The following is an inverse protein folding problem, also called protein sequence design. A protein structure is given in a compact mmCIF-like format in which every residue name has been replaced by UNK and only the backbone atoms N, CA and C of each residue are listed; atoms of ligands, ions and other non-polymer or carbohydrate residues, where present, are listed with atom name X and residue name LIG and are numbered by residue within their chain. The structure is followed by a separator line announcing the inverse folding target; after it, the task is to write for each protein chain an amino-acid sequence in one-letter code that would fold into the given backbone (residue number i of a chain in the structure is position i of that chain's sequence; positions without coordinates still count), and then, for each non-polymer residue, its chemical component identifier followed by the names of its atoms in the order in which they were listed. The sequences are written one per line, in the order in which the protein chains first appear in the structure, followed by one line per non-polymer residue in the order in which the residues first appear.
data_IF_861400257578
#
_entry.id   IF_861400257578
#
_cell.length_a   1.000
_cell.length_b   1.000
_cell.length_c   1.000
_cell.angle_alpha   90.00
_cell.angle_beta   90.00
_cell.angle_gamma   90.00
#
_symmetry.space_group_name_H-M   'P 1'
#
loop_
_entity.id
_entity.type
_entity.pdbx_description
1 polymer ?
#
# COMPACT_ATOMS: atom_id res chain seq x y z
N UNK A 1 -8.18 35.96 46.36
CA UNK A 1 -8.50 36.40 44.57
C UNK A 1 -8.69 34.53 44.03
N UNK A 2 -10.16 34.32 43.96
CA UNK A 2 -10.35 32.80 43.18
C UNK A 2 -9.79 32.27 41.94
N UNK A 3 -9.21 31.05 41.80
CA UNK A 3 -9.05 30.80 40.43
C UNK A 3 -10.27 30.61 39.18
N UNK A 4 -9.70 30.83 38.53
CA UNK A 4 -11.09 30.53 37.60
C UNK A 4 -11.44 29.09 37.28
N UNK A 5 -12.61 28.85 37.60
CA UNK A 5 -12.96 27.24 37.48
C UNK A 5 -12.84 27.32 36.21
N UNK A 6 -12.34 26.07 35.21
CA UNK A 6 -11.67 25.66 34.10
C UNK A 6 -13.44 25.01 33.79
N UNK A 7 -14.01 25.93 33.04
CA UNK A 7 -15.50 25.49 32.58
C UNK A 7 -15.12 23.91 31.42
N UNK A 8 -15.87 22.81 31.59
CA UNK A 8 -15.53 21.47 30.47
C UNK A 8 -16.28 22.28 29.39
N UNK A 9 -15.08 22.20 28.45
CA UNK A 9 -15.80 22.33 26.92
C UNK A 9 -15.79 21.47 26.65
N UNK A 10 -17.05 20.86 26.66
CA UNK A 10 -17.26 19.39 25.68
C UNK A 10 -16.57 19.42 24.36
N UNK A 11 -16.01 18.35 24.13
CA UNK A 11 -15.65 18.03 22.71
C UNK A 11 -16.62 18.49 22.13
N UNK A 12 -16.22 19.13 20.72
CA UNK A 12 -16.68 19.69 19.79
C UNK A 12 -17.64 18.16 19.08
N UNK A 13 -18.10 17.82 18.84
CA UNK A 13 -19.36 16.92 18.12
C UNK A 13 -18.31 17.04 16.59
N UNK A 14 -18.02 15.79 15.96
CA UNK A 14 -17.88 15.27 14.55
C UNK A 14 -18.16 15.78 13.72
N UNK A 15 -19.04 16.41 13.24
CA UNK A 15 -19.04 16.97 11.63
C UNK A 15 -19.59 15.75 10.50
N UNK A 16 -18.38 14.83 11.02
CA UNK A 16 -18.31 13.38 10.33
C UNK A 16 -19.44 12.82 10.09
N UNK A 17 -20.11 12.65 8.47
CA UNK A 17 -21.19 11.78 8.51
C UNK A 17 -20.95 11.20 6.91
N UNK A 18 -21.23 10.10 6.81
CA UNK A 18 -21.18 9.23 5.50
C UNK A 18 -22.58 8.14 5.06
N UNK A 19 -22.55 7.99 3.88
CA UNK A 19 -24.07 6.98 3.62
C UNK A 19 -24.45 6.27 4.28
N UNK A 20 -25.69 5.76 4.66
CA UNK A 20 -26.02 4.62 5.41
C UNK A 20 -25.61 3.11 4.48
N UNK A 21 -25.31 3.45 3.38
CA UNK A 21 -24.87 2.14 2.74
C UNK A 21 -23.68 2.00 2.38
N UNK A 22 -22.87 2.93 3.04
CA UNK A 22 -21.16 2.60 3.40
C UNK A 22 -21.06 1.80 3.89
N UNK A 23 -19.98 0.89 3.18
CA UNK A 23 -19.55 -0.54 3.67
C UNK A 23 -17.82 -0.57 4.29
N UNK A 24 -17.03 1.01 3.78
CA UNK A 24 -15.68 1.00 4.12
C UNK A 24 -15.46 2.29 4.34
N UNK A 25 -14.90 2.64 5.43
CA UNK A 25 -14.30 4.24 6.01
C UNK A 25 -13.01 3.89 6.66
N UNK A 26 -12.39 4.97 6.12
CA UNK A 26 -10.75 4.99 7.26
C UNK A 26 -10.74 6.24 7.95
N UNK A 27 -10.79 6.36 9.28
CA UNK A 27 -10.51 7.96 10.29
C UNK A 27 -9.36 7.85 11.16
N UNK A 28 -9.36 9.02 10.78
CA UNK A 28 -7.30 9.47 11.37
C UNK A 28 -8.02 10.73 12.52
N UNK A 29 -7.46 10.25 13.65
CA UNK A 29 -7.47 10.63 14.73
C UNK A 29 -5.97 11.42 15.35
N UNK A 30 -6.71 12.95 15.49
CA UNK A 30 -4.93 13.70 15.69
C UNK A 30 -5.31 13.20 17.32
N UNK A 31 -4.02 13.47 17.76
CA UNK A 31 -4.03 13.20 19.83
C UNK A 31 -2.83 14.16 19.82
N UNK A 32 -2.40 14.41 21.33
CA UNK A 32 -1.03 15.16 21.92
C UNK A 32 -1.27 14.12 22.71
N UNK A 33 -0.10 13.98 23.64
CA UNK A 33 0.04 13.51 24.51
C UNK A 33 -0.03 14.59 25.82
N UNK A 34 -0.82 13.71 27.00
CA UNK A 34 -1.32 14.95 28.06
C UNK A 34 0.63 15.83 29.10
N UNK A 35 1.21 14.32 28.91
CA UNK A 35 2.81 14.38 29.48
C UNK A 35 3.61 14.13 28.65
N UNK A 36 4.91 13.85 29.30
CA UNK A 36 6.12 13.66 28.66
C UNK A 36 6.45 12.09 29.10
N UNK A 37 5.45 11.27 28.84
CA UNK A 37 5.14 10.32 29.00
C UNK A 37 5.69 8.82 27.87
N UNK A 38 5.65 7.63 28.03
CA UNK A 38 6.67 6.84 27.84
C UNK A 38 5.83 5.91 26.99
N UNK A 39 5.61 5.55 25.75
CA UNK A 39 5.07 4.17 24.80
C UNK A 39 5.81 3.28 25.80
N UNK A 40 5.23 2.14 25.98
CA UNK A 40 5.41 0.83 26.14
C UNK A 40 5.52 0.29 24.98
N UNK A 41 6.57 -0.74 24.77
CA UNK A 41 6.69 -1.31 23.04
C UNK A 41 5.66 -2.62 22.36
N UNK A 42 4.74 -2.61 23.78
CA UNK A 42 3.37 -3.12 22.77
C UNK A 42 2.12 -2.27 23.11
N UNK A 43 1.89 -0.85 22.77
CA UNK A 43 1.10 0.00 23.17
C UNK A 43 0.43 0.12 22.18
N UNK A 44 0.22 -0.82 20.78
CA UNK A 44 -0.65 -0.54 19.85
C UNK A 44 -1.66 -1.87 20.44
N UNK A 45 -1.23 -3.29 21.44
CA UNK A 45 -2.01 -3.74 21.72
C UNK A 45 -3.06 -3.14 22.91
N UNK A 46 -2.53 -1.80 23.16
CA UNK A 46 -3.48 -1.21 24.44
C UNK A 46 -4.26 -0.50 23.50
N UNK A 47 -3.85 0.24 22.26
CA UNK A 47 -5.20 0.96 21.33
C UNK A 47 -5.96 0.04 21.12
N UNK A 48 -5.26 -1.44 20.40
CA UNK A 48 -6.74 -2.81 19.63
C UNK A 48 -7.54 -2.98 21.06
N UNK A 49 -7.17 -2.67 22.39
CA UNK A 49 -8.09 -3.34 23.52
C UNK A 49 -9.06 -2.05 24.15
N UNK A 50 -8.45 -0.73 23.97
CA UNK A 50 -8.81 0.15 23.66
C UNK A 50 -10.07 0.73 22.87
N UNK A 51 -9.94 0.67 21.52
CA UNK A 51 -10.83 0.37 20.83
C UNK A 51 -12.09 -0.58 20.80
N UNK A 52 -11.23 -1.34 21.40
CA UNK A 52 -12.62 -2.46 21.64
C UNK A 52 -13.62 -2.13 23.04
N UNK A 53 -12.75 -1.78 23.52
CA UNK A 53 -13.65 -1.41 24.59
C UNK A 53 -14.56 -0.17 24.53
N UNK A 54 -14.40 0.33 23.94
CA UNK A 54 -15.34 1.60 23.04
C UNK A 54 -16.77 0.89 22.96
N UNK A 55 -15.87 0.36 21.55
CA UNK A 55 -17.34 -0.69 21.28
C UNK A 55 -18.16 -1.36 21.95
N UNK A 56 -17.26 -2.24 23.07
CA UNK A 56 -17.98 -2.65 24.28
C UNK A 56 -19.25 -2.18 24.93
N UNK A 57 -18.90 -0.42 25.08
CA UNK A 57 -19.89 0.18 26.16
C UNK A 57 -21.02 0.68 25.60
N UNK A 58 -21.03 0.71 23.69
CA UNK A 58 -22.04 0.65 23.29
C UNK A 58 -22.58 0.22 22.73
N UNK A 59 -22.15 -1.03 22.44
CA UNK A 59 -22.52 -2.30 20.99
C UNK A 59 -22.09 -3.64 22.02
N UNK A 60 -22.10 -4.28 23.24
CA UNK A 60 -21.30 -5.15 23.79
C UNK A 60 -21.36 -6.69 22.15
N UNK A 61 -22.51 -6.44 22.11
CA UNK A 61 -22.02 -7.55 21.18
C UNK A 61 -21.52 -7.45 19.46
N UNK A 62 -21.29 -6.60 19.28
CA UNK A 62 -20.17 -6.02 18.13
C UNK A 62 -19.10 -6.85 18.52
N UNK A 63 -18.78 -5.59 19.91
CA UNK A 63 -17.28 -5.87 20.28
C UNK A 63 -16.72 -7.08 20.38
N UNK A 64 -17.91 -8.73 20.99
CA UNK A 64 -17.76 -10.13 20.73
C UNK A 64 -17.48 -10.41 19.54
N UNK A 65 -18.41 -10.53 18.60
CA UNK A 65 -17.89 -10.73 17.59
C UNK A 65 -16.70 -9.82 16.88
N UNK A 66 -16.23 -8.57 16.92
CA UNK A 66 -15.13 -8.24 16.77
C UNK A 66 -13.70 -8.79 17.57
N UNK A 67 -13.55 -9.48 18.67
CA UNK A 67 -12.85 -9.89 19.39
C UNK A 67 -12.74 -11.28 19.04
N UNK A 68 -14.04 -12.15 19.60
CA UNK A 68 -14.22 -13.64 19.28
C UNK A 68 -14.45 -13.96 17.35
N UNK A 69 -14.75 -13.49 16.61
CA UNK A 69 -14.80 -14.32 15.78
C UNK A 69 -13.93 -14.56 15.36
N UNK A 70 -13.89 -16.27 14.35
CA UNK A 70 -12.93 -16.63 13.78
C UNK A 70 -12.49 -16.45 12.26
N UNK A 71 -13.14 -15.50 11.62
CA UNK A 71 -13.03 -15.20 10.67
C UNK A 71 -12.37 -14.27 10.30
N UNK A 72 -11.74 -13.23 9.45
CA UNK A 72 -11.33 -12.04 8.72
C UNK A 72 -12.10 -11.28 10.01
N UNK A 73 -11.12 -10.26 10.49
CA UNK A 73 -11.60 -9.04 11.10
C UNK A 73 -11.86 -7.70 10.11
N UNK A 74 -12.97 -7.37 10.97
CA UNK A 74 -13.55 -6.32 9.82
C UNK A 74 -13.09 -4.87 10.36
N UNK A 75 -12.31 -4.65 10.70
CA UNK A 75 -11.31 -3.50 10.95
C UNK A 75 -10.13 -3.78 10.97
N UNK A 76 -9.33 -2.66 10.87
CA UNK A 76 -7.62 -2.49 10.76
C UNK A 76 -6.78 -1.36 12.03
N UNK A 77 -6.08 -1.19 12.20
CA UNK A 77 -5.76 0.07 12.96
C UNK A 77 -4.14 0.18 13.25
N UNK A 78 -3.92 1.14 12.73
CA UNK A 78 -2.26 1.85 12.68
C UNK A 78 -1.73 1.70 14.46
N UNK A 79 -0.44 1.70 14.15
CA UNK A 79 0.78 2.29 15.10
C UNK A 79 0.23 3.58 15.33
N UNK A 80 0.82 4.39 16.31
CA UNK A 80 1.12 6.21 16.08
C UNK A 80 1.63 6.60 15.17
N UNK A 81 1.62 7.33 14.45
CA UNK A 81 2.56 8.28 13.64
C UNK A 81 3.06 9.43 14.24
N UNK A 82 4.30 9.80 14.10
CA UNK A 82 4.68 11.06 14.76
C UNK A 82 5.96 11.17 15.25
N UNK A 83 6.65 12.61 15.87
CA UNK A 83 7.92 11.84 16.11
C UNK A 83 7.85 11.13 17.86
N UNK A 84 8.56 9.54 17.51
CA UNK A 84 8.77 9.00 18.30
C UNK A 84 9.79 8.64 19.24
N UNK A 85 10.48 9.01 19.96
CA UNK A 85 12.36 9.42 20.13
C UNK A 85 12.28 7.94 20.99
N UNK A 86 13.47 7.42 20.96
CA UNK A 86 14.10 6.17 21.26
C UNK A 86 14.24 6.69 22.18
N UNK A 87 14.18 6.42 23.52
CA UNK A 87 14.30 5.85 24.79
C UNK A 87 14.86 5.20 25.63
N UNK A 88 16.07 4.15 25.30
CA UNK A 88 16.32 2.93 25.32
C UNK A 88 15.44 1.55 25.41
N UNK A 89 14.51 0.96 26.30
CA UNK A 89 13.84 0.19 25.79
C UNK A 89 12.15 0.47 25.53
N UNK A 90 12.03 1.99 25.65
CA UNK A 90 11.06 2.84 25.68
C UNK A 90 10.64 3.57 24.43
N UNK A 91 9.67 4.21 23.77
CA UNK A 91 9.53 5.55 23.01
C UNK A 91 9.18 6.19 23.84
N UNK A 92 9.95 7.69 23.67
CA UNK A 92 9.75 8.52 24.54
C UNK A 92 8.16 9.52 23.90
N UNK A 93 7.51 10.20 24.01
CA UNK A 93 6.72 11.29 23.71
C UNK A 93 6.89 12.69 24.18
N UNK A 94 6.72 13.30 22.65
CA UNK A 94 7.21 14.77 22.95
C UNK A 94 6.10 15.63 23.91
N UNK A 95 6.43 16.18 24.33
CA UNK A 95 4.93 17.26 24.95
C UNK A 95 4.70 17.90 23.57
N UNK A 96 3.72 18.23 23.70
CA UNK A 96 3.19 19.26 22.75
C UNK A 96 3.76 19.17 20.89
N UNK A 97 3.80 17.30 20.73
CA UNK A 97 3.95 17.15 19.43
C UNK A 97 2.61 16.25 19.07
N UNK A 98 2.26 16.29 18.09
CA UNK A 98 0.82 15.64 17.35
C UNK A 98 1.28 14.32 16.78
N UNK A 99 0.57 13.23 17.54
CA UNK A 99 0.58 12.02 17.18
C UNK A 99 -0.92 11.63 16.23
N UNK A 100 -0.92 10.71 15.20
CA UNK A 100 -1.95 10.32 13.82
C UNK A 100 -2.63 9.06 14.27
N UNK A 101 -3.44 8.47 14.79
CA UNK A 101 -4.08 7.47 14.86
C UNK A 101 -4.73 6.92 13.57
N UNK A 102 -4.62 5.91 13.13
CA UNK A 102 -5.75 5.62 12.04
C UNK A 102 -6.89 4.45 12.48
N UNK A 103 -7.91 4.02 12.08
CA UNK A 103 -8.79 3.23 12.22
C UNK A 103 -9.78 3.10 11.21
N UNK A 104 -9.67 1.69 10.11
CA UNK A 104 -10.57 1.81 9.19
C UNK A 104 -12.06 0.14 9.16
N UNK A 105 -12.76 0.85 8.87
CA UNK A 105 -13.83 -0.46 8.93
C UNK A 105 -14.22 -1.01 7.33
N UNK A 106 -14.24 -2.58 7.66
CA UNK A 106 -13.97 -3.23 6.59
C UNK A 106 -15.73 -4.09 6.36
N UNK A 107 -16.44 -3.49 7.39
CA UNK A 107 -17.96 -3.81 7.03
C UNK A 107 -18.95 -2.83 7.28
N UNK A 108 -19.98 -3.09 6.87
CA UNK A 108 -21.42 -2.34 7.45
C UNK A 108 -21.98 -2.15 8.91
N UNK A 109 -21.83 -3.29 9.68
CA UNK A 109 -22.06 -2.72 10.78
C UNK A 109 -21.18 -2.29 11.64
N UNK A 110 -19.54 -2.16 11.19
CA UNK A 110 -18.59 -1.56 12.06
C UNK A 110 -18.84 -0.18 11.43
N UNK A 111 -18.72 0.66 10.10
CA UNK A 111 -19.39 1.64 9.50
C UNK A 111 -19.97 2.20 10.24
N UNK A 112 -21.55 1.59 10.54
CA UNK A 112 -22.88 2.02 11.18
C UNK A 112 -22.66 2.91 12.48
N UNK A 113 -21.52 1.02 13.38
CA UNK A 113 -21.11 1.86 14.75
C UNK A 113 -20.52 3.28 15.04
N UNK A 114 -19.32 3.41 13.83
CA UNK A 114 -18.62 4.43 13.96
C UNK A 114 -19.36 5.57 13.64
N UNK A 115 -20.04 5.58 13.02
CA UNK A 115 -21.04 6.85 12.39
C UNK A 115 -21.72 7.10 13.50
N UNK A 116 -22.03 6.46 14.59
CA UNK A 116 -22.95 6.51 15.95
C UNK A 116 -21.27 7.35 16.99
N UNK A 117 -20.60 6.47 17.06
CA UNK A 117 -19.03 6.86 17.70
C UNK A 117 -18.47 8.22 17.74
N UNK A 118 -18.61 8.52 16.72
CA UNK A 118 -17.60 9.41 15.78
C UNK A 118 -18.41 10.56 16.45
N UNK A 119 -20.12 10.76 16.82
CA UNK A 119 -20.78 12.00 17.25
C UNK A 119 -20.50 12.06 18.75
N UNK A 120 -20.32 11.36 19.72
CA UNK A 120 -19.75 11.18 21.04
C UNK A 120 -18.53 11.10 21.11
N UNK A 121 -17.57 11.22 20.70
CA UNK A 121 -16.42 10.59 20.92
C UNK A 121 -15.63 11.06 22.36
N UNK A 122 -14.86 10.10 22.86
CA UNK A 122 -13.96 10.46 24.00
C UNK A 122 -13.21 11.40 23.85
N UNK A 123 -12.86 12.30 24.92
CA UNK A 123 -11.70 13.39 24.89
C UNK A 123 -10.86 12.63 25.07
N UNK A 124 -10.13 11.33 25.77
CA UNK A 124 -8.80 11.07 25.42
C UNK A 124 -8.46 9.71 25.18
N UNK A 125 -7.62 8.92 24.68
CA UNK A 125 -7.24 7.74 24.95
C UNK A 125 -6.67 7.29 25.53
N UNK A 126 -6.78 6.73 26.59
CA UNK A 126 -5.84 5.89 28.19
C UNK A 126 -4.99 4.90 27.38
N UNK A 127 -4.40 4.93 27.64
CA UNK A 127 -3.34 3.92 27.48
C UNK A 127 -2.26 3.19 28.81
N UNK A 128 -2.11 2.23 29.42
CA UNK A 128 -1.47 2.15 30.82
C UNK A 128 -0.11 3.12 31.54
N UNK A 129 1.04 3.64 30.57
CA UNK A 129 1.63 4.43 31.06
C UNK A 129 1.67 6.42 30.01
N UNK A 130 0.80 5.63 29.79
CA UNK A 130 0.34 7.22 28.63
C UNK A 130 -1.24 7.63 28.42
N UNK A 131 -1.60 9.23 28.11
CA UNK A 131 -2.29 9.35 28.08
C UNK A 131 -2.74 10.62 27.02
N UNK A 132 -3.42 10.09 26.12
CA UNK A 132 -3.59 11.42 25.10
C UNK A 132 -5.24 11.90 24.58
N UNK A 133 -4.81 13.19 24.51
CA UNK A 133 -5.62 14.14 24.28
C UNK A 133 -6.55 14.17 22.45
N UNK A 134 -8.14 13.72 22.63
CA UNK A 134 -8.08 13.30 21.38
C UNK A 134 -8.60 15.06 20.70
N UNK A 135 -7.79 15.72 19.19
CA UNK A 135 -8.08 17.06 19.39
C UNK A 135 -9.30 16.67 18.02
N UNK A 136 -8.73 16.15 17.40
CA UNK A 136 -9.53 15.86 15.76
C UNK A 136 -10.03 14.89 15.44
N UNK A 137 -11.09 14.54 14.72
CA UNK A 137 -11.28 13.28 13.72
C UNK A 137 -11.82 13.76 12.67
N UNK A 138 -10.67 12.99 11.78
CA UNK A 138 -11.23 13.09 9.91
C UNK A 138 -11.00 12.13 9.30
N UNK A 139 -11.81 12.02 7.82
CA UNK A 139 -12.25 11.05 7.23
C UNK A 139 -10.69 11.25 6.36
N UNK A 140 -9.73 9.48 6.79
CA UNK A 140 -8.69 9.65 6.11
C UNK A 140 -8.72 8.57 4.46
N UNK A 141 -9.86 7.65 4.44
CA UNK A 141 -10.37 7.29 3.36
C UNK A 141 -11.51 7.21 2.74
N UNK A 142 -11.74 7.73 2.30
CA UNK A 142 -13.17 8.31 1.74
C UNK A 142 -14.17 7.00 1.98
N UNK A 143 -15.51 7.45 2.72
CA UNK A 143 -16.59 6.72 3.07
C UNK A 143 -17.22 5.96 1.25
N UNK A 144 -16.98 4.14 1.09
CA UNK A 144 -17.09 3.88 -0.01
C UNK A 144 -17.91 2.31 -0.21
N UNK A 145 -18.55 1.96 -0.70
CA UNK A 145 -18.99 0.81 -0.84
C UNK A 145 -17.86 -0.49 -1.86
N UNK A 146 -18.11 -1.95 -1.44
CA UNK A 146 -17.44 -3.27 -2.22
C UNK A 146 -17.60 -3.04 -3.97
N UNK A 147 -19.07 -2.42 -3.86
CA UNK A 147 -19.66 -2.16 -5.43
C UNK A 147 -18.98 -1.17 -5.99
N UNK A 148 -18.94 -0.06 -5.36
CA UNK A 148 -18.36 0.89 -6.00
C UNK A 148 -16.65 1.07 -6.01
N UNK A 149 -16.07 0.38 -5.17
CA UNK A 149 -14.75 0.24 -5.57
C UNK A 149 -14.39 -0.95 -6.66
N UNK A 150 -15.10 -1.65 -6.99
CA UNK A 150 -15.06 -2.72 -8.40
C UNK A 150 -15.12 -1.83 -9.23
N UNK A 151 -16.44 -1.49 -9.05
CA UNK A 151 -17.26 -0.56 -10.94
C UNK A 151 -16.13 0.49 -10.83
N UNK A 152 -16.00 1.07 -10.05
CA UNK A 152 -15.12 2.36 -10.06
C UNK A 152 -13.10 1.69 -10.12
N UNK A 153 -12.77 0.58 -10.20
CA UNK A 153 -11.47 -0.21 -10.35
C UNK A 153 -11.40 -0.11 -11.94
N UNK A 154 -10.73 0.78 -12.39
CA UNK A 154 -9.63 1.20 -13.58
C UNK A 154 -9.31 2.53 -13.21
N UNK A 155 -7.68 2.37 -13.53
CA UNK A 155 -6.59 3.39 -13.10
C UNK A 155 -6.27 3.90 -14.53
N UNK A 156 -6.44 5.62 -13.97
CA UNK A 156 -5.88 6.08 -15.77
C UNK A 156 -4.12 5.73 -15.40
N UNK A 157 -3.60 5.51 -14.44
CA UNK A 157 -2.22 5.28 -14.60
C UNK A 157 -2.46 3.22 -15.24
N UNK A 158 -1.10 2.97 -15.73
CA UNK A 158 -1.54 0.66 -16.07
C UNK A 158 -1.16 0.42 -15.13
N UNK A 159 0.05 1.14 -13.47
CA UNK A 159 0.89 0.62 -12.41
C UNK A 159 0.00 1.26 -10.97
N UNK A 160 -0.15 -0.13 -10.30
CA UNK A 160 -0.30 0.42 -8.66
C UNK A 160 0.69 0.45 -7.81
N UNK A 161 0.69 1.40 -7.20
CA UNK A 161 1.67 1.97 -6.17
C UNK A 161 1.60 1.38 -4.64
N UNK A 162 1.96 0.87 -3.89
CA UNK A 162 1.58 0.81 -2.27
C UNK A 162 2.90 1.30 -1.47
N UNK A 163 2.56 1.91 -0.67
CA UNK A 163 3.37 2.18 0.77
C UNK A 163 3.20 1.00 1.83
N UNK A 164 4.07 0.22 2.58
CA UNK A 164 4.29 -0.05 4.06
C UNK A 164 4.82 1.14 4.57
N UNK A 165 3.48 1.21 5.95
CA UNK A 165 4.30 2.62 6.71
C UNK A 165 4.65 2.03 7.91
N UNK A 166 4.10 0.74 8.15
CA UNK A 166 4.69 0.01 9.77
C UNK A 166 4.67 -1.81 8.87
N UNK A 167 5.85 -2.52 9.88
CA UNK A 167 5.98 -3.70 9.92
C UNK A 167 4.92 -4.89 8.66
N UNK A 168 5.66 -5.08 8.14
CA UNK A 168 4.26 -5.73 7.31
C UNK A 168 5.03 -7.43 6.66
N UNK A 169 4.21 -8.32 7.19
CA UNK A 169 4.22 -9.96 6.92
C UNK A 169 3.48 -10.87 6.61
N UNK A 170 4.11 -11.76 5.93
CA UNK A 170 2.96 -13.20 5.74
C UNK A 170 3.40 -14.10 6.45
N UNK A 171 2.64 -15.42 6.34
CA UNK A 171 3.03 -16.61 7.13
C UNK A 171 3.26 -17.69 5.60
N UNK A 172 4.39 -18.04 6.24
CA UNK A 172 4.79 -19.07 4.80
C UNK A 172 5.53 -20.37 5.87
N UNK A 173 4.42 -21.83 5.98
CA UNK A 173 4.91 -22.34 6.43
C UNK A 173 5.95 -22.47 7.94
N UNK A 174 4.93 -21.92 8.69
CA UNK A 174 4.82 -21.37 9.87
C UNK A 174 5.74 -20.33 10.16
N UNK A 175 6.66 -19.46 9.29
CA UNK A 175 7.28 -18.91 9.67
C UNK A 175 7.31 -16.97 9.05
N UNK A 176 7.41 -16.15 9.65
CA UNK A 176 7.52 -15.27 8.92
C UNK A 176 8.23 -14.81 7.67
N UNK A 177 7.06 -14.10 6.22
CA UNK A 177 7.65 -13.94 4.96
C UNK A 177 7.62 -12.01 4.93
N UNK A 178 9.26 -12.08 4.88
CA UNK A 178 8.73 -10.68 4.97
C UNK A 178 9.17 -9.72 3.54
N UNK A 179 8.44 -10.23 2.61
CA UNK A 179 8.54 -9.91 1.21
C UNK A 179 7.27 -9.54 0.78
N UNK A 180 7.29 -8.66 0.05
CA UNK A 180 5.95 -8.39 -0.77
C UNK A 180 5.60 -8.78 -2.42
N UNK A 181 5.89 -10.23 -2.68
CA UNK A 181 5.92 -11.16 -3.18
C UNK A 181 4.07 -10.99 -3.53
N UNK A 182 4.06 -10.69 -5.42
CA UNK A 182 2.61 -10.19 -5.66
C UNK A 182 1.39 -11.19 -4.70
N UNK A 183 1.79 -12.40 -5.15
CA UNK A 183 0.76 -14.01 -4.69
C UNK A 183 0.36 -13.46 -2.92
N UNK A 184 1.39 -12.95 -2.50
CA UNK A 184 1.02 -12.79 -1.05
C UNK A 184 0.30 -11.64 -0.86
N UNK A 185 0.68 -10.38 -1.41
CA UNK A 185 -0.19 -9.19 -1.20
C UNK A 185 -1.45 -9.52 -1.56
N UNK A 186 -1.88 -10.17 -2.72
CA UNK A 186 -3.39 -10.18 -3.37
C UNK A 186 -4.31 -11.30 -2.62
N UNK A 187 -3.71 -12.47 -2.18
CA UNK A 187 -4.15 -13.20 -1.30
C UNK A 187 -4.28 -13.00 0.54
N UNK A 188 -3.82 -11.75 0.71
CA UNK A 188 -3.61 -10.78 2.19
C UNK A 188 -5.18 -10.12 1.54
N UNK A 189 -5.95 -9.51 0.61
CA UNK A 189 -6.30 -8.48 0.10
C UNK A 189 -7.48 -9.51 0.07
N UNK A 190 -7.25 -10.63 -0.41
CA UNK A 190 -8.69 -11.28 -1.55
C UNK A 190 -9.33 -12.11 -0.27
N UNK A 191 -8.87 -12.79 0.69
CA UNK A 191 -9.06 -13.46 1.96
C UNK A 191 -10.04 -12.46 2.78
N UNK A 192 -9.52 -11.06 2.87
CA UNK A 192 -11.37 -9.76 3.46
C UNK A 192 -11.95 -9.79 2.75
N UNK A 193 -11.61 -9.48 1.20
CA UNK A 193 -12.31 -9.32 0.53
C UNK A 193 -13.95 -10.07 0.18
N UNK A 194 -13.44 -11.32 0.17
CA UNK A 194 -14.04 -12.42 -0.07
C UNK A 194 -14.68 -12.79 1.21
N UNK A 195 -14.28 -12.51 2.48
CA UNK A 195 -15.06 -12.16 3.82
C UNK A 195 -16.36 -11.63 3.49
N UNK A 196 -15.96 -9.83 3.27
CA UNK A 196 -16.84 -9.07 3.84
C UNK A 196 -17.85 -8.40 2.51
N UNK A 197 -17.18 -8.39 0.80
CA UNK A 197 -17.78 -7.87 0.19
C UNK A 197 -19.26 -8.74 -0.50
N UNK A 198 -19.47 -9.44 0.11
CA UNK A 198 -20.88 -10.65 -0.20
C UNK A 198 -20.43 -10.73 -2.18
N UNK A 199 -18.99 -10.48 -2.93
CA UNK A 199 -18.71 -10.42 -4.37
C UNK A 199 -17.06 -11.53 -3.91
N UNK A 200 -17.72 -12.85 -3.94
CA UNK A 200 -16.72 -13.76 -3.88
C UNK A 200 -15.91 -14.35 -5.03
N UNK A 201 -14.57 -14.17 -4.90
CA UNK A 201 -14.05 -14.95 -6.40
C UNK A 201 -12.96 -16.46 -5.71
N UNK A 202 -13.29 -17.12 -6.57
CA UNK A 202 -12.38 -18.08 -6.67
C UNK A 202 -10.89 -17.83 -5.95
N UNK A 203 -10.41 -18.11 -5.19
CA UNK A 203 -8.96 -17.24 -4.66
C UNK A 203 -8.39 -18.33 -5.82
N UNK A 204 -7.73 -19.61 -6.15
CA UNK A 204 -6.72 -20.12 -6.66
C UNK A 204 -6.62 -20.16 -7.64
N UNK A 205 -8.12 -20.01 -8.58
CA UNK A 205 -7.69 -19.20 -10.05
C UNK A 205 -7.71 -17.58 -9.98
N UNK A 206 -7.49 -16.74 -9.19
CA UNK A 206 -7.02 -15.62 -8.79
C UNK A 206 -5.66 -15.31 -8.68
N UNK A 207 -5.24 -16.12 -7.53
CA UNK A 207 -4.33 -16.02 -7.67
C UNK A 207 -3.14 -16.96 -8.07
N UNK A 208 -3.48 -17.69 -9.19
CA UNK A 208 -2.85 -18.73 -10.22
C UNK A 208 -2.63 -17.43 -11.32
N UNK A 209 -4.10 -16.38 -11.67
CA UNK A 209 -3.35 -15.19 -12.27
C UNK A 209 -2.91 -14.18 -11.88
N UNK A 210 -2.68 -13.78 -10.54
CA UNK A 210 -1.05 -13.41 -10.23
C UNK A 210 0.01 -13.93 -10.21
N UNK A 211 0.45 -14.63 -10.12
CA UNK A 211 1.77 -15.01 -9.97
C UNK A 211 2.15 -15.49 -12.02
N UNK A 212 1.14 -15.53 -13.09
CA UNK A 212 1.85 -15.27 -14.17
C UNK A 212 1.16 -13.70 -14.74
N UNK A 213 0.51 -13.03 -14.41
CA UNK A 213 0.37 -12.02 -15.08
C UNK A 213 0.58 -10.39 -14.35
N UNK A 214 1.37 -10.31 -12.97
CA UNK A 214 1.86 -9.47 -12.17
C UNK A 214 3.07 -9.26 -12.04
N UNK A 215 3.69 -8.09 -12.70
CA UNK A 215 5.16 -7.68 -12.10
C UNK A 215 4.92 -6.91 -11.59
N UNK A 216 6.39 -7.19 -10.24
CA UNK A 216 7.09 -6.08 -9.99
C UNK A 216 8.20 -5.10 -10.43
N UNK A 217 7.77 -3.64 -10.94
CA UNK A 217 8.58 -2.54 -11.80
C UNK A 217 9.40 -2.10 -10.76
N UNK A 218 8.87 -1.91 -9.41
CA UNK A 218 9.93 -0.77 -8.56
C UNK A 218 9.60 -1.36 -7.19
N UNK A 219 10.69 -1.57 -6.47
CA UNK A 219 10.23 -1.52 -5.11
C UNK A 219 11.53 -0.81 -4.13
N UNK A 220 11.51 -0.58 -3.34
CA UNK A 220 12.34 -0.35 -2.30
C UNK A 220 11.72 -0.83 -0.63
N UNK A 221 12.50 -1.66 -0.03
CA UNK A 221 12.14 -2.15 1.33
C UNK A 221 13.06 -2.29 2.60
N UNK A 222 12.51 -2.15 3.43
CA UNK A 222 13.62 -2.60 4.30
C UNK A 222 12.91 -3.72 5.61
N UNK A 223 13.90 -4.35 5.76
CA UNK A 223 13.82 -5.44 6.72
C UNK A 223 13.73 -4.99 7.85
N UNK A 224 12.46 -4.93 8.88
CA UNK A 224 12.51 -4.58 10.39
C UNK A 224 11.81 -5.77 11.15
N UNK A 225 12.30 -5.69 12.54
CA UNK A 225 11.96 -6.40 13.03
C UNK A 225 11.02 -6.19 14.71
N UNK A 226 9.78 -6.34 14.82
CA UNK A 226 8.74 -5.55 15.67
C UNK A 226 8.66 -6.42 17.11
N UNK A 227 8.10 -5.91 18.10
CA UNK A 227 7.52 -6.75 19.22
C UNK A 227 6.46 -6.94 18.64
N UNK A 228 5.60 -8.15 18.65
CA UNK A 228 4.41 -8.52 18.40
C UNK A 228 3.35 -9.31 19.22
N UNK A 229 2.29 -8.91 19.73
CA UNK A 229 1.62 -9.30 21.08
C UNK A 229 2.20 -9.57 22.25
N UNK A 230 1.72 -10.80 23.13
CA UNK A 230 2.00 -10.01 24.52
C UNK A 230 3.74 -11.32 24.71
N UNK A 231 4.00 -12.16 23.63
CA UNK A 231 4.86 -12.88 23.54
C UNK A 231 5.81 -12.78 22.23
N UNK A 232 7.17 -12.99 21.47
CA UNK A 232 7.61 -12.62 20.43
C UNK A 232 7.80 -11.83 19.51
N UNK A 233 8.16 -11.79 18.47
CA UNK A 233 8.37 -10.65 17.32
C UNK A 233 7.63 -11.26 16.52
N UNK A 234 7.93 -9.86 15.03
CA UNK A 234 7.52 -10.60 14.16
C UNK A 234 8.90 -9.48 13.14
N UNK A 235 8.95 -10.19 12.37
CA UNK A 235 10.29 -10.17 11.13
C UNK A 235 9.31 -9.67 9.98
N UNK A 236 9.22 -8.56 9.26
CA UNK A 236 8.75 -7.73 8.07
C UNK A 236 8.95 -6.71 7.49
N UNK A 237 9.02 -6.05 6.73
CA UNK A 237 9.07 -5.16 5.92
C UNK A 237 8.14 -3.75 5.65
N UNK A 238 9.60 -2.58 5.96
CA UNK A 238 8.29 -1.26 5.28
C UNK A 238 8.74 -0.54 4.03
N UNK A 239 8.79 -0.10 3.32
CA UNK A 239 8.77 0.87 2.51
C UNK A 239 7.77 1.00 0.99
N UNK A 240 8.08 0.67 0.17
CA UNK A 240 7.27 1.02 -1.40
C UNK A 240 7.34 -0.52 -2.17
N UNK A 241 6.27 -0.67 -2.96
CA UNK A 241 6.28 -1.30 -4.08
C UNK A 241 5.53 -0.81 -5.24
N UNK A 242 5.95 -0.83 -6.62
CA UNK A 242 5.26 -0.67 -7.78
C UNK A 242 5.22 -2.51 -8.87
N UNK A 243 3.49 -2.05 -9.12
CA UNK A 243 3.40 -3.59 -9.69
C UNK A 243 2.14 -2.82 -10.82
N UNK A 244 2.88 -4.22 -12.26
CA UNK A 244 1.92 -3.65 -13.10
C UNK A 244 1.46 -4.69 -13.38
N UNK A 245 1.28 -4.95 -14.74
CA UNK A 245 -0.17 -6.06 -15.46
C UNK A 245 0.54 -6.49 -16.79
N UNK A 246 1.10 -7.63 -17.05
CA UNK A 246 1.39 -8.12 -18.51
C UNK A 246 0.40 -8.38 -19.76
N UNK A 247 0.79 -7.81 -20.73
CA UNK A 247 -0.55 -7.91 -21.56
C UNK A 247 -1.35 -9.43 -21.76
N UNK A 248 -0.70 -10.12 -21.10
CA UNK A 248 -1.80 -11.29 -21.13
C UNK A 248 -2.93 -11.15 -19.56
N UNK A 249 -2.89 -10.00 -19.01
CA UNK A 249 -3.72 -9.73 -17.94
C UNK A 249 -5.04 -9.53 -18.54
N UNK A 250 -5.19 -9.13 -19.71
CA UNK A 250 -6.55 -8.58 -20.82
C UNK A 250 -7.29 -9.82 -21.06
N UNK A 251 -6.50 -11.41 -20.90
CA UNK A 251 -7.44 -12.28 -21.18
C UNK A 251 -8.78 -12.72 -19.71
N UNK A 252 -8.37 -12.02 -19.00
CA UNK A 252 -9.39 -12.42 -17.55
C UNK A 252 -9.58 -10.72 -17.24
N UNK A 253 -10.76 -10.19 -17.80
CA UNK A 253 -10.92 -8.58 -17.29
C UNK A 253 -11.06 -8.65 -15.85
N UNK A 254 -12.11 -9.65 -15.51
CA UNK A 254 -12.70 -9.99 -14.17
C UNK A 254 -11.40 -9.68 -13.14
N UNK A 255 -10.50 -10.09 -13.45
CA UNK A 255 -9.11 -10.27 -12.59
C UNK A 255 -8.66 -9.17 -12.64
N UNK A 256 -8.70 -8.56 -13.43
CA UNK A 256 -7.65 -6.87 -13.50
C UNK A 256 -8.43 -6.32 -13.24
N UNK A 257 -9.83 -6.24 -13.44
CA UNK A 257 -10.17 -5.27 -12.71
C UNK A 257 -10.32 -5.48 -10.73
N UNK A 258 -10.33 -6.75 -10.34
CA UNK A 258 -10.27 -7.33 -9.22
C UNK A 258 -9.11 -6.90 -8.74
N UNK A 259 -7.77 -6.82 -9.30
CA UNK A 259 -6.13 -6.36 -9.06
C UNK A 259 -6.49 -4.84 -8.60
N UNK A 260 -7.26 -4.17 -9.24
CA UNK A 260 -6.68 -2.87 -9.57
C UNK A 260 -8.26 -2.41 -7.88
N UNK A 261 -9.24 -2.99 -8.13
CA UNK A 261 -9.56 -2.73 -6.83
C UNK A 261 -9.09 -3.38 -5.39
N UNK A 262 -8.67 -4.31 -5.14
CA UNK A 262 -8.02 -5.17 -3.82
C UNK A 262 -6.71 -4.03 -3.76
N UNK A 263 -6.23 -3.15 -4.99
CA UNK A 263 -4.87 -2.49 -4.62
C UNK A 263 -5.45 -0.95 -4.34
N UNK A 264 -7.02 -0.82 -4.80
CA UNK A 264 -7.71 0.33 -3.84
C UNK A 264 -8.44 0.11 -2.46
N UNK A 265 -8.55 -0.88 -2.40
CA UNK A 265 -8.87 -1.57 -1.04
C UNK A 265 -7.45 -1.87 0.23
N UNK A 266 -6.69 -1.67 -0.41
CA UNK A 266 -5.52 -2.34 0.38
C UNK A 266 -5.13 -1.23 1.45
N UNK A 267 -5.31 0.41 1.29
CA UNK A 267 -4.95 1.34 1.99
C UNK A 267 -6.15 0.99 3.71
N UNK A 268 -7.60 0.32 3.13
CA UNK A 268 -8.96 0.99 4.27
C UNK A 268 -8.40 -1.27 5.39
N UNK A 269 -7.74 -1.99 4.28
CA UNK A 269 -7.42 -3.41 5.23
C UNK A 269 -6.12 -3.54 5.54
N UNK A 270 -5.53 -2.60 5.48
CA UNK A 270 -3.58 -2.98 5.78
C UNK A 270 -3.64 -4.08 4.87
N UNK A 271 -2.38 -4.96 5.13
CA UNK A 271 -1.39 -6.14 4.93
C UNK A 271 -1.04 -7.00 5.26
N UNK A 272 -0.87 -8.26 4.65
CA UNK A 272 -0.53 -9.25 5.69
C UNK A 272 -1.10 -9.32 7.03
N UNK A 273 -0.61 -9.79 8.03
CA UNK A 273 -1.15 -10.18 9.26
C UNK A 273 -1.11 -9.19 10.42
N UNK A 274 -1.71 -9.61 11.67
CA UNK A 274 -1.81 -8.70 12.65
C UNK A 274 -2.17 -7.10 12.33
N UNK A 275 -3.11 -6.87 11.15
CA UNK A 275 -3.14 -5.43 10.85
C UNK A 275 -4.27 -5.09 11.79
N UNK A 276 -5.29 -5.41 12.82
CA UNK A 276 -5.63 -5.07 14.17
C UNK A 276 -4.89 -4.90 15.24
N UNK A 277 -3.68 -4.39 14.95
CA UNK A 277 -2.47 -4.42 16.03
C UNK A 277 -1.01 -3.53 15.60
N UNK A 278 -1.62 -2.85 14.68
CA UNK A 278 -1.02 -1.98 13.93
C UNK A 278 -0.11 -2.37 12.94
N UNK A 279 -0.10 -3.42 12.75
CA UNK A 279 1.15 -3.98 11.36
C UNK A 279 0.22 -3.76 9.70
N UNK A 280 1.27 -3.81 9.30
CA UNK A 280 0.43 -4.18 7.67
C UNK A 280 0.17 -2.47 7.16
N UNK A 281 0.25 -1.69 7.84
CA UNK A 281 -0.21 -0.16 7.54
C UNK A 281 -0.04 0.25 5.76
N UNK A 282 -0.74 0.58 5.49
CA UNK A 282 -0.71 0.51 3.57
C UNK A 282 -1.43 1.94 3.00
N UNK A 283 -0.76 2.26 2.39
CA UNK A 283 -0.96 3.99 1.81
C UNK A 283 -1.26 3.30 0.24
N UNK A 284 -1.70 4.57 -0.40
CA UNK A 284 -1.70 4.09 -2.05
C UNK A 284 -0.86 4.95 -2.25
N UNK A 285 -0.24 4.82 -3.59
CA UNK A 285 1.15 5.86 -3.91
C UNK A 285 2.80 5.17 -3.20
N UNK A 286 3.42 6.09 -3.82
CA UNK A 286 5.17 6.06 -3.44
C UNK A 286 5.52 6.89 -2.66
N UNK A 287 5.33 6.57 -1.07
CA UNK A 287 5.57 7.42 0.09
C UNK A 287 6.97 7.44 0.39
N UNK A 288 7.67 6.29 -0.06
CA UNK A 288 9.29 6.15 0.40
C UNK A 288 10.45 7.34 -0.13
N UNK A 289 11.13 8.16 0.60
CA UNK A 289 12.08 9.43 0.23
C UNK A 289 12.89 8.12 -0.70
N UNK A 290 13.29 9.43 -2.21
CA UNK A 290 14.28 8.72 -2.58
C UNK A 290 15.70 9.01 -2.44
N UNK A 291 16.82 7.57 -2.34
CA UNK A 291 17.65 7.94 -1.88
C UNK A 291 18.89 8.35 -3.65
N UNK A 292 19.10 9.86 -3.75
CA UNK A 292 19.73 10.14 -5.42
C UNK A 292 20.87 8.49 -5.82
N UNK A 293 20.36 7.42 -6.27
CA UNK A 293 21.54 6.81 -6.84
C UNK A 293 21.83 7.46 -7.50
N UNK A 294 23.75 7.53 -8.01
CA UNK A 294 24.60 7.51 -9.06
C UNK A 294 23.85 6.41 -9.97
N UNK A 295 23.75 7.40 -11.33
CA UNK A 295 23.34 6.01 -12.87
C UNK A 295 24.48 5.54 -12.66
N UNK A 296 24.31 4.24 -12.70
CA UNK A 296 25.42 3.48 -13.49
C UNK A 296 25.36 3.75 -14.89
N UNK A 297 26.06 3.44 -15.32
CA UNK A 297 26.52 3.76 -17.60
C UNK A 297 25.21 2.72 -17.83
N UNK A 298 25.31 1.42 -16.94
CA UNK A 298 24.19 0.22 -17.23
C UNK A 298 22.92 0.40 -16.98
N UNK A 299 22.90 1.85 -16.22
CA UNK A 299 21.03 2.11 -15.93
C UNK A 299 20.69 2.76 -16.90
N UNK A 300 21.94 3.81 -17.27
CA UNK A 300 21.55 4.56 -18.25
C UNK A 300 20.98 3.70 -19.93
N UNK A 301 21.95 3.02 -20.10
CA UNK A 301 21.79 2.35 -21.34
C UNK A 301 20.43 1.96 -21.39
N UNK A 302 20.10 0.87 -19.92
CA UNK A 302 18.61 0.74 -19.97
C UNK A 302 17.02 1.46 -19.90
N UNK A 303 17.43 2.66 -19.46
CA UNK A 303 16.69 3.62 -19.40
C UNK A 303 16.63 4.07 -21.05
N UNK A 304 17.50 4.12 -21.94
CA UNK A 304 17.92 4.90 -23.27
C UNK A 304 17.34 3.33 -24.28
N UNK A 305 17.22 2.42 -23.90
CA UNK A 305 16.64 1.32 -24.78
C UNK A 305 15.35 0.85 -24.28
N UNK A 306 14.75 1.72 -23.38
CA UNK A 306 12.85 1.56 -23.03
C UNK A 306 12.47 2.71 -24.10
N UNK A 307 13.09 3.56 -23.75
CA UNK A 307 12.31 4.69 -24.51
C UNK A 307 12.81 5.01 -25.92
N UNK A 308 13.68 4.36 -26.91
CA UNK A 308 13.70 4.12 -27.92
C UNK A 308 12.82 2.99 -28.45
N UNK A 309 12.52 1.94 -27.59
CA UNK A 309 11.29 1.09 -27.90
C UNK A 309 10.38 1.46 -27.91
N UNK A 310 9.54 1.98 -26.96
CA UNK A 310 8.81 2.45 -26.85
C UNK A 310 8.15 3.78 -27.98
N UNK A 311 8.72 4.84 -28.45
CA UNK A 311 9.07 5.37 -29.67
C UNK A 311 8.92 4.17 -30.50
N UNK A 312 10.08 3.51 -30.72
CA UNK A 312 9.55 2.41 -32.57
C UNK A 312 8.36 1.56 -32.28
N UNK A 313 7.58 1.77 -31.28
CA UNK A 313 6.37 0.97 -31.26
C UNK A 313 5.07 1.83 -31.57
N UNK A 314 5.35 2.68 -31.11
CA UNK A 314 4.29 3.67 -31.18
C UNK A 314 4.56 4.38 -32.57
N UNK A 315 5.07 4.41 -33.64
CA UNK A 315 5.42 4.52 -34.80
C UNK A 315 4.87 3.62 -35.88
N UNK A 316 4.45 2.13 -35.35
CA UNK A 316 4.20 0.79 -35.99
C UNK A 316 3.33 0.48 -35.71
N UNK A 317 1.99 1.44 -35.25
CA UNK A 317 0.39 1.20 -34.53
C UNK A 317 -0.07 0.18 -35.79
N UNK A 318 0.64 0.03 -37.23
CA UNK A 318 -0.80 -0.55 -38.47
C UNK A 318 -0.20 -2.92 -38.22
N UNK A 319 1.16 -2.61 -37.74
CA UNK A 319 1.54 -3.98 -38.21
C UNK A 319 1.48 -4.77 -36.62
N UNK A 320 0.44 -4.92 -36.08
CA UNK A 320 0.64 -5.77 -34.37
C UNK A 320 0.94 -7.11 -34.37
N UNK A 321 2.24 -7.40 -34.34
CA UNK A 321 2.88 -8.76 -33.57
C UNK A 321 4.16 -8.96 -33.49
N UNK A 322 4.77 -10.34 -33.26
CA UNK A 322 5.60 -10.74 -31.92
C UNK A 322 6.81 -10.19 -32.91
N UNK A 323 7.05 -10.05 -34.04
CA UNK A 323 8.31 -9.38 -34.94
C UNK A 323 7.90 -7.87 -35.15
N UNK A 324 7.34 -7.14 -34.95
CA UNK A 324 7.17 -5.60 -34.99
C UNK A 324 8.20 -4.94 -33.54
N UNK A 325 7.51 -5.90 -32.43
CA UNK A 325 8.69 -6.04 -30.85
C UNK A 325 9.85 -6.12 -31.15
N UNK A 326 10.07 -7.35 -31.56
CA UNK A 326 11.01 -7.81 -32.03
C UNK A 326 12.10 -6.75 -32.57
N UNK A 327 12.17 -6.28 -33.61
CA UNK A 327 12.58 -5.30 -34.39
C UNK A 327 13.02 -4.53 -33.41
N UNK A 328 11.70 -3.64 -33.01
CA UNK A 328 11.67 -2.69 -31.79
C UNK A 328 13.28 -2.27 -30.93
N UNK A 329 12.87 -4.04 -30.49
CA UNK A 329 13.51 -4.11 -29.38
C UNK A 329 15.12 -3.74 -29.55
N UNK A 330 14.98 -4.83 -30.80
CA UNK A 330 16.57 -5.17 -31.15
C UNK A 330 17.35 -3.69 -32.20
N UNK A 331 16.14 -2.34 -32.77
CA UNK A 331 16.74 -1.07 -33.43
C UNK A 331 17.14 -0.35 -31.48
N UNK A 332 16.48 -0.81 -30.91
CA UNK A 332 16.66 0.41 -29.41
C UNK A 332 17.87 -0.36 -28.64
N UNK A 333 18.14 -1.68 -28.32
CA UNK A 333 18.99 -1.84 -28.17
C UNK A 333 20.70 -1.55 -28.85
N UNK A 334 20.46 -1.49 -30.14
CA UNK A 334 21.45 -1.32 -31.05
C UNK A 334 21.97 0.28 -30.90
N UNK A 335 20.80 0.89 -31.17
CA UNK A 335 21.25 2.57 -31.25
C UNK A 335 21.49 2.93 -29.66
N UNK A 336 21.06 2.85 -28.73
CA UNK A 336 21.07 3.08 -27.34
C UNK A 336 22.91 2.80 -26.82
N UNK A 337 23.05 2.27 -27.39
CA UNK A 337 24.28 1.28 -27.02
C UNK A 337 25.36 1.74 -28.19
N UNK A 338 25.07 2.33 -29.03
CA UNK A 338 25.80 3.76 -30.41
C UNK A 338 26.12 5.03 -29.84
N UNK A 339 25.12 5.17 -29.48
CA UNK A 339 24.77 6.57 -28.53
C UNK A 339 25.98 6.61 -27.33
N UNK A 340 26.17 5.59 -26.87
CA UNK A 340 26.95 5.38 -25.47
C UNK A 340 28.35 5.20 -25.92
N UNK A 341 28.30 5.34 -27.18
CA UNK A 341 29.73 5.13 -27.52
C UNK A 341 30.61 3.76 -27.97
N UNK A 342 29.66 2.63 -28.07
CA UNK A 342 30.08 1.54 -28.65
C UNK A 342 30.54 1.50 -30.17
N UNK A 343 31.09 0.72 -29.99
CA UNK A 343 31.53 0.16 -32.10
C UNK A 343 30.74 -0.59 -32.07
N UNK A 344 30.23 -0.17 -34.05
CA UNK A 344 29.13 -0.65 -34.63
C UNK A 344 30.07 -2.30 -34.56
N UNK A 345 31.07 -2.63 -34.68
CA UNK A 345 31.82 -3.62 -34.35
C UNK A 345 31.38 -4.59 -33.08
N UNK A 346 31.85 -4.09 -32.12
CA UNK A 346 32.04 -4.49 -30.63
C UNK A 346 30.20 -4.88 -30.64
N UNK A 347 29.42 -3.82 -30.85
CA UNK A 347 27.60 -4.67 -30.90
C UNK A 347 27.49 -5.54 -31.80
N UNK A 348 28.53 -5.55 -32.92
CA UNK A 348 27.95 -6.86 -33.93
C UNK A 348 28.60 -8.47 -33.08
N UNK A 349 29.36 -8.11 -32.54
CA UNK A 349 30.21 -9.54 -31.68
C UNK A 349 28.99 -9.63 -31.25
N UNK A 350 28.87 -8.92 -29.82
CA UNK A 350 28.30 -9.05 -29.05
C UNK A 350 26.87 -9.73 -29.08
N UNK A 351 25.93 -8.73 -29.70
CA UNK A 351 25.06 -9.37 -30.60
C UNK A 351 24.80 -10.62 -31.26
N UNK A 352 25.81 -11.21 -31.49
CA UNK A 352 25.78 -12.59 -32.76
C UNK A 352 25.72 -12.03 -33.96
N UNK A 353 25.47 -10.79 -34.52
CA UNK A 353 25.16 -10.42 -35.90
C UNK A 353 25.71 -10.16 -36.97
N UNK A 354 25.94 -10.33 -37.99
CA UNK A 354 26.88 -9.34 -39.08
C UNK A 354 27.10 -8.17 -38.66
N UNK A 355 28.04 -7.63 -39.12
CA UNK A 355 28.35 -6.16 -38.75
C UNK A 355 27.49 -5.34 -39.63
N UNK A 356 27.52 -5.55 -40.98
CA UNK A 356 26.60 -4.90 -41.97
C UNK A 356 25.20 -5.10 -41.50
N UNK A 357 24.52 -6.54 -40.59
CA UNK A 357 22.71 -5.70 -40.18
C UNK A 357 23.21 -4.68 -39.07
N UNK A 358 24.14 -5.17 -38.32
CA UNK A 358 23.97 -3.64 -37.68
C UNK A 358 24.16 -2.30 -37.43
N UNK A 359 24.73 -2.05 -38.57
CA UNK A 359 24.97 -0.76 -39.22
C UNK A 359 23.70 -0.55 -40.37
N UNK A 360 22.95 -1.57 -40.90
CA UNK A 360 21.65 -1.03 -41.38
C UNK A 360 21.07 -0.85 -40.52
N UNK A 361 20.68 -1.56 -39.07
CA UNK A 361 19.74 -1.32 -38.52
C UNK A 361 19.97 0.23 -37.35
N UNK A 362 21.07 0.33 -37.13
CA UNK A 362 21.58 1.68 -36.66
C UNK A 362 20.76 2.83 -37.25
N UNK A 363 21.48 2.87 -38.66
CA UNK A 363 20.59 3.62 -39.69
C UNK A 363 19.80 3.50 -39.77
N UNK A 364 18.64 2.57 -39.90
CA UNK A 364 17.29 2.52 -40.16
C UNK A 364 16.54 3.23 -38.71
N UNK A 365 16.86 2.73 -37.52
CA UNK A 365 16.62 3.43 -36.50
C UNK A 365 16.79 4.75 -36.02
N UNK A 366 18.20 5.54 -36.32
CA UNK A 366 18.34 6.98 -36.41
C UNK A 366 16.93 7.51 -37.18
N UNK A 367 17.17 6.86 -38.46
CA UNK A 367 16.22 7.58 -39.59
C UNK A 367 14.50 7.78 -38.73
N UNK A 368 14.19 6.83 -38.44
CA UNK A 368 12.75 6.77 -37.59
C UNK A 368 12.74 7.15 -36.57
N UNK A 369 13.84 7.79 -36.00
CA UNK A 369 13.57 9.25 -34.94
C UNK A 369 13.33 10.50 -35.41
N UNK A 370 14.12 10.63 -36.32
CA UNK A 370 14.61 11.92 -37.08
C UNK A 370 13.15 11.75 -38.17
N UNK A 371 12.25 11.34 -37.99
CA UNK A 371 10.94 11.40 -38.20
C UNK A 371 9.87 12.04 -37.32
N UNK A 372 10.24 12.17 -36.44
CA UNK A 372 9.71 11.96 -34.86
C UNK A 372 9.71 13.69 -34.53
N UNK A 373 11.28 14.29 -34.88
CA UNK A 373 11.39 15.44 -34.19
C UNK A 373 11.05 16.56 -35.06
#
# INVERSE_FOLDING_TARGET
MARPKRTKKDAAPSDLSWSADTELVGLVFELTPRAADYLYPQYTVGLHAWFLDQVRQTDPELSAYLHDGQSEKPFSISSLEGELLTAGKNLQLKVDASYLWYVSALSKPVVQWLAQWVQALPEVIELRDASFLIHACEIALAPTTYDELFSNAHSPSTTLKLSFLSATSFRRKGNHFPLPVPNNLFHSYLRRWNDFSNQQFDQDAFLEWVEECVLIHRHRLESVKVAAGKKGSVTGFTGAIELGLTSAASSQPKFEQLFYALGQFAPYCATGHKTTFGLGQTRAGWLTQETPTVPSQQSLLAQRIAELQEQFLSQRKRAGGTRATEIAETWATILARRELGESLMAIATDMEMRYETVKTYAKLARRALTQVS
#
